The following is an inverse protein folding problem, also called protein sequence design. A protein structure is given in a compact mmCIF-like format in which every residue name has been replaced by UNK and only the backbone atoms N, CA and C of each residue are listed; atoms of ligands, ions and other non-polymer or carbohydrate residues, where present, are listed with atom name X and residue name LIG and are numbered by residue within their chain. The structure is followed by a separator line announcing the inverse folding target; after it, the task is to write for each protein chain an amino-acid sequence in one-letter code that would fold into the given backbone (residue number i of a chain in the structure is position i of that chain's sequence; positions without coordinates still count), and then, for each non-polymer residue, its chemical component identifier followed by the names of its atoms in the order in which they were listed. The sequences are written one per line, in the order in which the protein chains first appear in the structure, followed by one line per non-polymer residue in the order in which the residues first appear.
data_IF_861107416296
#
_entry.id   IF_861107416296
#
_cell.length_a   1.000
_cell.length_b   1.000
_cell.length_c   1.000
_cell.angle_alpha   90.00
_cell.angle_beta   90.00
_cell.angle_gamma   90.00
#
_symmetry.space_group_name_H-M   'P 1'
#
loop_
_entity.id
_entity.type
_entity.pdbx_description
1 polymer ?
#
# COMPACT_ATOMS: atom_id res chain seq x y z
N UNK A 1 0.70 -35.50 4.70
CA UNK A 1 -0.63 -35.32 4.37
C UNK A 1 -1.48 -34.93 5.40
N UNK A 2 -2.17 -34.14 6.08
CA UNK A 2 -2.96 -33.84 7.04
C UNK A 2 -3.30 -32.68 7.92
N UNK A 3 -1.85 -31.70 8.28
CA UNK A 3 -2.10 -29.89 8.50
C UNK A 3 -3.04 -28.97 8.37
N UNK A 4 -3.38 -29.30 6.76
CA UNK A 4 -3.86 -28.24 6.32
C UNK A 4 -5.85 -28.17 6.37
N UNK A 5 -6.19 -29.76 6.39
CA UNK A 5 -7.69 -30.44 6.73
C UNK A 5 -7.50 -29.81 8.26
N UNK A 6 -6.27 -30.29 8.98
CA UNK A 6 -7.41 -30.25 10.28
C UNK A 6 -7.27 -28.41 10.30
N UNK A 7 -6.29 -27.14 9.85
CA UNK A 7 -6.53 -26.07 10.30
C UNK A 7 -8.21 -25.41 9.82
N UNK A 8 -8.47 -26.44 8.62
CA UNK A 8 -9.78 -26.00 8.15
C UNK A 8 -11.11 -26.04 9.06
N UNK A 9 -10.50 -27.59 9.51
CA UNK A 9 -11.99 -28.35 10.40
C UNK A 9 -11.73 -27.57 11.93
N UNK A 10 -10.61 -27.12 12.38
CA UNK A 10 -10.66 -26.39 13.35
C UNK A 10 -10.97 -24.66 13.54
N UNK A 11 -10.86 -23.93 12.18
CA UNK A 11 -11.03 -22.63 11.91
C UNK A 11 -12.61 -22.23 11.21
N UNK A 12 -13.18 -23.39 10.75
CA UNK A 12 -14.63 -23.32 10.16
C UNK A 12 -14.61 -22.96 9.00
N UNK A 13 -15.90 -22.57 8.11
CA UNK A 13 -15.50 -21.79 6.86
C UNK A 13 -15.51 -20.61 6.50
N UNK A 14 -15.49 -19.88 8.36
CA UNK A 14 -14.78 -17.84 8.17
C UNK A 14 -13.42 -17.76 8.55
N UNK A 15 -12.32 -19.20 8.79
CA UNK A 15 -11.06 -19.28 8.75
C UNK A 15 -10.47 -19.13 7.60
N UNK A 16 -11.75 -19.66 6.34
CA UNK A 16 -10.58 -19.72 5.07
C UNK A 16 -10.82 -18.50 4.40
N UNK A 17 -11.88 -17.91 4.75
CA UNK A 17 -12.60 -16.64 3.35
C UNK A 17 -12.09 -15.52 4.34
N UNK A 18 -12.57 -15.03 5.63
CA UNK A 18 -12.08 -14.29 6.15
C UNK A 18 -10.48 -14.23 7.14
N UNK A 19 -9.76 -14.74 6.98
CA UNK A 19 -8.33 -14.95 7.41
C UNK A 19 -7.80 -13.95 6.32
N UNK A 20 -7.17 -12.31 6.94
CA UNK A 20 -6.11 -11.76 6.42
C UNK A 20 -4.97 -12.80 5.51
N UNK A 21 -5.32 -12.39 4.65
CA UNK A 21 -4.44 -13.29 3.42
C UNK A 21 -3.05 -13.32 3.63
N UNK A 22 -2.42 -14.17 2.85
CA UNK A 22 -0.63 -13.95 2.80
C UNK A 22 -0.14 -12.30 2.08
N UNK A 23 -1.29 -11.20 2.24
CA UNK A 23 -0.60 -10.54 1.56
C UNK A 23 0.86 -9.80 2.26
N UNK A 24 1.65 -9.20 1.24
CA UNK A 24 3.11 -8.71 1.59
C UNK A 24 2.54 -7.63 2.64
N UNK A 25 3.05 -7.71 4.03
CA UNK A 25 2.77 -6.27 4.55
C UNK A 25 3.27 -5.12 3.75
N UNK A 26 2.36 -3.75 3.63
CA UNK A 26 2.87 -2.29 3.29
C UNK A 26 4.53 -2.08 3.80
N UNK A 27 5.38 -1.85 2.88
CA UNK A 27 6.55 -1.33 3.68
C UNK A 27 6.59 0.16 3.69
N UNK A 28 5.03 0.62 3.35
CA UNK A 28 4.89 2.09 4.02
C UNK A 28 4.13 2.56 4.78
N UNK A 29 4.11 3.62 5.42
CA UNK A 29 3.30 3.86 6.95
C UNK A 29 2.48 5.21 6.14
N UNK A 30 0.96 5.09 6.85
CA UNK A 30 -0.01 6.41 6.46
C UNK A 30 1.17 7.68 6.53
N UNK A 31 1.63 7.74 6.92
CA UNK A 31 2.61 9.26 7.16
C UNK A 31 3.37 9.51 5.66
N UNK A 32 3.88 8.39 4.99
CA UNK A 32 4.18 8.13 4.16
C UNK A 32 3.87 8.83 2.94
N UNK A 33 2.37 8.78 3.08
CA UNK A 33 1.37 9.12 1.89
C UNK A 33 0.44 10.63 2.31
N UNK A 34 0.38 10.53 3.50
CA UNK A 34 0.30 12.38 3.61
C UNK A 34 1.45 13.19 3.16
N UNK A 35 2.58 12.49 2.91
CA UNK A 35 4.05 13.68 2.85
C UNK A 35 4.07 13.49 1.36
N UNK A 36 3.46 12.08 0.43
CA UNK A 36 3.43 12.89 -1.03
C UNK A 36 2.35 13.69 -1.02
N UNK A 37 1.06 13.24 -0.73
CA UNK A 37 -0.28 14.16 -0.91
C UNK A 37 0.45 15.38 -0.92
N UNK A 38 1.11 16.59 0.06
CA UNK A 38 1.68 17.32 0.51
C UNK A 38 2.23 17.67 -0.49
N UNK A 39 3.16 17.17 -1.28
CA UNK A 39 4.19 17.40 -1.98
C UNK A 39 3.18 17.49 -3.04
N UNK A 40 2.86 16.49 -3.64
CA UNK A 40 1.89 17.14 -4.84
C UNK A 40 0.81 18.57 -4.67
N UNK A 41 0.39 18.81 -3.66
CA UNK A 41 -0.79 20.03 -3.15
C UNK A 41 0.27 21.22 -3.70
N UNK A 42 1.45 21.14 -2.81
CA UNK A 42 2.68 22.10 -3.36
C UNK A 42 2.72 22.28 -4.32
N UNK A 43 3.30 21.57 -5.22
CA UNK A 43 3.50 22.11 -6.44
C UNK A 43 2.98 20.32 -7.65
N UNK A 44 1.50 20.30 -8.41
CA UNK A 44 1.01 19.94 -8.52
C UNK A 44 1.50 18.98 -10.48
N UNK A 45 1.97 19.77 -10.88
CA UNK A 45 2.58 20.44 -12.24
C UNK A 45 3.87 19.43 -12.51
N UNK A 46 5.03 19.55 -10.95
CA UNK A 46 6.27 19.30 -11.29
C UNK A 46 7.01 18.23 -11.31
N UNK A 47 6.18 17.10 -10.29
CA UNK A 47 6.38 15.84 -9.82
C UNK A 47 5.77 14.71 -10.80
N UNK A 48 6.74 13.56 -11.53
CA UNK A 48 6.74 12.34 -11.65
C UNK A 48 6.64 11.06 -10.77
N UNK A 49 6.07 10.51 -11.04
CA UNK A 49 5.58 8.99 -10.15
C UNK A 49 7.67 8.61 -9.65
N UNK A 50 8.05 8.66 -10.90
CA UNK A 50 9.56 8.59 -10.36
C UNK A 50 10.45 9.47 -9.42
N UNK A 51 9.86 10.92 -9.78
CA UNK A 51 10.70 12.19 -8.83
C UNK A 51 10.51 11.64 -7.23
N UNK A 52 8.89 11.61 -6.93
CA UNK A 52 8.69 11.16 -5.78
C UNK A 52 8.36 10.12 -5.08
N UNK A 53 9.02 8.89 -6.15
CA UNK A 53 10.36 7.67 -5.61
C UNK A 53 11.52 7.74 -4.99
N UNK A 54 12.19 8.96 -5.85
CA UNK A 54 13.33 9.07 -5.33
C UNK A 54 13.47 9.74 -3.85
N UNK A 55 12.45 11.10 -3.76
CA UNK A 55 12.20 11.77 -2.83
C UNK A 55 11.71 10.90 -1.35
N UNK A 56 11.23 10.58 -1.70
CA UNK A 56 10.61 9.63 -0.64
C UNK A 56 11.28 8.44 -0.32
N UNK A 57 12.75 8.14 -0.71
CA UNK A 57 13.88 7.27 -1.21
C UNK A 57 15.10 7.76 0.20
N UNK A 58 15.04 9.17 -0.37
CA UNK A 58 15.98 10.38 0.44
C UNK A 58 15.12 10.76 1.67
N UNK A 59 14.21 10.85 1.88
CA UNK A 59 13.59 11.58 3.26
C UNK A 59 12.82 10.92 3.95
N UNK A 60 12.27 9.81 3.32
CA UNK A 60 11.49 8.84 4.57
C UNK A 60 12.42 7.68 4.91
N UNK A 61 13.50 7.77 3.91
CA UNK A 61 14.22 5.95 3.47
C UNK A 61 13.27 4.89 3.36
N UNK A 62 12.46 4.99 2.58
CA UNK A 62 11.19 3.87 2.20
C UNK A 62 11.15 4.11 0.67
N UNK A 63 11.50 2.71 0.16
CA UNK A 63 11.54 2.13 -1.32
C UNK A 63 10.32 2.01 -1.96
N UNK A 64 9.98 2.86 -2.39
CA UNK A 64 8.48 2.21 -3.67
C UNK A 64 8.99 2.44 -4.81
N UNK A 65 8.40 1.59 -5.79
CA UNK A 65 8.25 1.80 -6.95
C UNK A 65 7.58 3.01 -7.60
N UNK A 66 7.78 3.49 -8.34
CA UNK A 66 7.17 4.75 -9.11
C UNK A 66 5.42 3.98 -9.69
N UNK A 67 5.35 2.76 -10.10
CA UNK A 67 4.02 2.35 -10.24
C UNK A 67 3.08 1.99 -8.86
N UNK A 68 3.62 1.46 -7.98
CA UNK A 68 3.47 1.31 -6.93
C UNK A 68 2.78 2.78 -6.10
N UNK A 69 3.73 4.03 -6.05
CA UNK A 69 2.92 4.93 -5.90
C UNK A 69 2.18 5.38 -6.71
N UNK A 70 1.80 5.51 -7.61
CA UNK A 70 0.86 5.51 -9.00
C UNK A 70 -0.39 5.20 -8.90
N UNK A 71 0.04 3.68 -8.24
CA UNK A 71 -1.78 3.09 -7.77
C UNK A 71 -2.10 3.20 -6.19
N UNK A 72 -1.03 3.42 -5.59
CA UNK A 72 -1.71 4.09 -4.20
C UNK A 72 -2.49 5.10 -4.37
N UNK A 73 -1.61 6.51 -5.43
CA UNK A 73 -2.25 7.54 -5.60
C UNK A 73 -3.67 7.69 -5.79
N UNK A 74 -4.14 6.80 -7.29
CA UNK A 74 -4.79 6.19 -7.57
C UNK A 74 -6.34 6.00 -6.93
N UNK A 75 -5.33 4.96 -5.77
CA UNK A 75 -6.78 4.23 -5.01
C UNK A 75 -6.96 5.59 -4.09
N UNK A 76 -6.28 6.25 -3.31
CA UNK A 76 -6.60 7.32 -2.62
C UNK A 76 -7.46 8.22 -3.14
N UNK A 77 -7.20 8.76 -4.27
CA UNK A 77 -8.12 10.03 -5.06
C UNK A 77 -9.34 8.89 -5.20
N UNK A 78 -9.82 7.61 -5.75
CA UNK A 78 -11.18 7.47 -5.66
C UNK A 78 -11.51 7.22 -4.12
N UNK A 79 -10.80 6.76 -3.34
CA UNK A 79 -11.62 6.82 -1.61
C UNK A 79 -11.73 8.29 -1.28
N UNK A 80 -11.58 9.19 -1.67
CA UNK A 80 -11.47 10.89 -1.17
C UNK A 80 -12.95 11.00 -1.97
N UNK A 81 -13.47 10.41 -2.91
CA UNK A 81 -14.23 10.71 -3.99
C UNK A 81 -15.55 9.94 -3.55
N UNK A 82 -15.45 8.74 -2.91
CA UNK A 82 -16.60 7.74 -2.73
C UNK A 82 -17.30 8.01 -1.10
#
# INVERSE_FOLDING_TARGET
MRQTIRRWQQAGLGGLWDAPGRGIKPKWQEADWVYLEQCLQQEPRTYNSKQLAHKLAQERQVELSADRIRRILKKTRTAKLA
#
